data_IF_691620142237
#
_entry.id   IF_691620142237
#
_cell.length_a   1.000
_cell.length_b   1.000
_cell.length_c   1.000
_cell.angle_alpha   90.00
_cell.angle_beta   90.00
_cell.angle_gamma   90.00
#
_symmetry.space_group_name_H-M   'P 1'
#
loop_
_entity.id
_entity.type
_entity.pdbx_description
1 polymer ?
#
# COMPACT_ATOMS: atom_id res chain seq x y z
N UNK A 1 -18.99 -20.28 32.00
CA UNK A 1 -19.43 -19.62 31.09
C UNK A 1 -18.78 -17.97 30.77
N UNK A 2 -18.60 -17.77 31.77
CA UNK A 2 -17.15 -16.33 31.82
C UNK A 2 -15.89 -16.74 31.69
N UNK A 3 -15.48 -17.75 31.96
CA UNK A 3 -13.81 -17.64 31.47
C UNK A 3 -13.69 -18.95 30.41
N UNK A 4 -14.97 -18.98 29.62
CA UNK A 4 -14.74 -19.57 28.31
C UNK A 4 -14.63 -18.47 27.29
N UNK A 5 -15.59 -17.33 27.40
CA UNK A 5 -15.59 -16.40 26.22
C UNK A 5 -13.88 -15.40 26.73
N UNK A 6 -13.68 -15.11 28.51
CA UNK A 6 -12.34 -14.03 28.39
C UNK A 6 -11.40 -15.61 27.65
N UNK A 7 -11.54 -16.59 27.28
CA UNK A 7 -9.97 -17.31 26.66
C UNK A 7 -10.62 -17.35 24.85
N UNK A 8 -11.70 -17.51 24.86
CA UNK A 8 -11.90 -17.07 23.30
C UNK A 8 -11.46 -15.55 22.83
N UNK A 9 -11.73 -15.12 23.71
CA UNK A 9 -11.15 -13.22 23.32
C UNK A 9 -10.31 -12.90 23.22
N UNK A 10 -9.25 -13.83 23.63
CA UNK A 10 -7.61 -14.06 24.58
C UNK A 10 -7.20 -14.67 23.02
N UNK A 11 -7.88 -15.92 22.87
CA UNK A 11 -7.57 -15.97 21.20
C UNK A 11 -7.64 -15.44 20.28
N UNK A 12 -8.53 -14.94 19.82
CA UNK A 12 -8.91 -13.94 19.00
C UNK A 12 -8.04 -12.53 18.47
N UNK A 13 -7.95 -11.73 20.07
CA UNK A 13 -6.65 -10.49 19.78
C UNK A 13 -5.50 -11.42 19.64
N UNK A 14 -4.93 -12.52 19.80
CA UNK A 14 -4.03 -12.73 19.84
C UNK A 14 -3.74 -13.50 18.26
N UNK A 15 -4.71 -14.15 17.74
CA UNK A 15 -4.44 -14.17 15.83
C UNK A 15 -4.76 -13.07 14.88
N UNK A 16 -5.12 -11.42 15.81
CA UNK A 16 -5.39 -10.16 14.75
C UNK A 16 -3.73 -9.72 14.68
N UNK A 17 -2.83 -10.07 15.94
CA UNK A 17 -2.07 -9.53 16.06
C UNK A 17 -0.58 -10.33 15.36
N UNK A 18 -0.93 -11.21 15.20
CA UNK A 18 0.31 -12.57 14.57
C UNK A 18 0.25 -12.21 13.06
N UNK A 19 -1.36 -12.08 12.79
CA UNK A 19 -1.66 -12.48 11.25
C UNK A 19 -1.08 -10.58 10.74
N UNK A 20 -0.70 -9.70 11.25
CA UNK A 20 -0.29 -8.39 10.98
C UNK A 20 1.34 -8.43 10.97
N UNK A 21 2.00 -9.11 11.85
CA UNK A 21 3.43 -9.26 12.04
C UNK A 21 4.47 -9.91 10.49
N UNK A 22 2.95 -11.13 10.09
CA UNK A 22 3.66 -12.29 8.93
C UNK A 22 3.80 -11.02 7.85
N UNK A 23 2.12 -10.39 7.80
CA UNK A 23 2.09 -9.68 6.59
C UNK A 23 3.09 -8.13 6.53
N UNK A 24 3.33 -7.48 7.47
CA UNK A 24 4.75 -6.60 7.66
C UNK A 24 6.01 -7.28 7.56
N UNK A 25 6.43 -8.61 8.17
CA UNK A 25 7.94 -8.80 7.41
C UNK A 25 7.82 -9.80 5.99
N UNK A 26 6.52 -9.85 5.68
CA UNK A 26 6.63 -9.99 3.98
C UNK A 26 7.03 -8.73 2.94
N UNK A 27 6.09 -7.63 3.51
CA UNK A 27 6.14 -6.30 2.68
C UNK A 27 7.60 -5.46 3.01
N UNK A 28 8.14 -6.14 4.16
CA UNK A 28 9.51 -5.29 4.36
C UNK A 28 10.45 -6.25 3.14
N UNK A 29 10.70 -7.55 3.15
CA UNK A 29 10.98 -8.21 2.57
C UNK A 29 10.82 -7.75 1.32
N UNK A 30 9.56 -7.97 0.28
CA UNK A 30 9.46 -7.42 -1.19
C UNK A 30 9.97 -6.09 -0.62
N UNK A 31 9.90 -5.10 0.09
CA UNK A 31 10.41 -3.68 -0.60
C UNK A 31 12.04 -3.38 -0.10
N UNK A 32 12.79 -4.72 0.36
CA UNK A 32 13.95 -4.59 0.16
C UNK A 32 14.79 -5.44 -1.14
N UNK A 33 14.04 -6.47 -1.37
CA UNK A 33 14.15 -6.74 -2.71
C UNK A 33 13.97 -5.92 -3.80
N UNK A 34 12.84 -5.14 -4.10
CA UNK A 34 12.72 -4.06 -5.15
C UNK A 34 13.49 -3.29 -5.38
N UNK A 35 14.24 -2.81 -3.60
CA UNK A 35 15.28 -1.60 -3.70
C UNK A 35 16.65 -2.37 -4.90
N UNK A 36 16.57 -3.35 -4.37
CA UNK A 36 18.15 -3.91 -4.61
C UNK A 36 18.16 -4.25 -6.20
N UNK A 37 16.86 -5.02 -6.68
CA UNK A 37 16.57 -4.76 -8.48
C UNK A 37 16.91 -4.02 -9.03
N UNK A 38 16.07 -2.62 -8.57
CA UNK A 38 15.83 -1.14 -8.85
C UNK A 38 16.76 -0.55 -8.71
N UNK A 39 18.00 -0.99 -7.90
CA UNK A 39 19.43 -0.38 -7.85
C UNK A 39 19.15 0.66 -7.05
N UNK A 40 17.98 1.36 -6.48
CA UNK A 40 17.32 2.23 -5.54
C UNK A 40 17.66 2.65 -4.44
N UNK A 41 17.98 3.71 -3.72
CA UNK A 41 18.26 3.98 -2.31
C UNK A 41 17.36 4.75 -1.76
N UNK A 42 16.86 4.09 -0.50
CA UNK A 42 15.61 4.87 0.14
C UNK A 42 15.17 6.64 0.13
N UNK A 43 16.44 6.86 -0.27
CA UNK A 43 16.50 8.59 -0.01
C UNK A 43 16.12 9.30 -1.13
N UNK A 44 15.94 8.08 -2.76
CA UNK A 44 15.77 8.62 -3.62
C UNK A 44 14.06 8.08 -3.90
N UNK A 45 13.62 6.82 -3.46
CA UNK A 45 11.89 7.25 -2.92
C UNK A 45 11.80 8.42 -2.38
N UNK A 46 12.12 8.57 -1.40
CA UNK A 46 11.80 10.14 -0.38
C UNK A 46 11.52 11.07 -1.46
N UNK A 47 12.56 11.60 -2.15
CA UNK A 47 12.87 12.60 -2.87
C UNK A 47 11.16 12.31 -3.99
N UNK A 48 11.86 11.48 -4.67
CA UNK A 48 10.52 10.86 -5.69
C UNK A 48 9.27 11.35 -5.17
N UNK A 49 8.78 10.88 -3.87
CA UNK A 49 7.69 11.14 -3.21
C UNK A 49 7.30 12.08 -3.13
N UNK A 50 8.29 13.17 -2.60
CA UNK A 50 7.98 14.52 -2.73
C UNK A 50 7.68 15.29 -3.84
N UNK A 51 8.96 15.10 -4.66
CA UNK A 51 8.48 15.26 -6.05
C UNK A 51 7.05 15.07 -6.89
N UNK A 52 6.31 14.09 -6.62
CA UNK A 52 5.06 13.71 -6.76
C UNK A 52 3.95 14.30 -6.10
N UNK A 53 4.27 15.13 -5.09
CA UNK A 53 3.47 16.07 -4.20
C UNK A 53 3.12 17.20 -5.01
N UNK A 54 4.12 17.30 -5.88
CA UNK A 54 4.38 18.92 -6.61
C UNK A 54 3.46 18.72 -7.70
N UNK A 55 3.35 17.58 -7.70
CA UNK A 55 3.09 16.81 -9.36
C UNK A 55 3.89 16.57 -10.30
N UNK A 56 5.19 16.61 -10.21
CA UNK A 56 6.15 15.51 -11.22
C UNK A 56 6.14 14.57 -11.22
N UNK A 57 6.59 13.82 -12.14
CA UNK A 57 6.10 12.39 -12.60
C UNK A 57 7.67 11.60 -12.61
N UNK A 58 7.63 10.81 -11.41
CA UNK A 58 8.92 10.00 -11.17
C UNK A 58 9.68 9.18 -12.48
N UNK A 59 10.92 9.49 -12.03
CA UNK A 59 11.60 8.42 -12.88
C UNK A 59 11.12 6.94 -13.33
N UNK A 60 11.79 6.90 -14.27
CA UNK A 60 11.65 5.28 -14.80
C UNK A 60 11.64 3.99 -13.61
N UNK A 61 13.00 4.43 -12.82
CA UNK A 61 13.42 3.71 -12.16
C UNK A 61 12.59 3.64 -10.36
N UNK A 62 11.91 4.66 -10.62
CA UNK A 62 10.80 4.26 -9.18
C UNK A 62 9.94 3.61 -9.64
N UNK A 63 9.38 4.21 -11.10
CA UNK A 63 8.05 3.63 -11.49
C UNK A 63 8.43 1.76 -11.67
N UNK A 64 9.73 1.49 -12.37
CA UNK A 64 9.58 0.15 -12.19
C UNK A 64 9.94 -0.68 -11.20
N UNK A 65 10.11 0.14 -9.41
CA UNK A 65 10.15 0.35 -8.45
C UNK A 65 9.02 -0.52 -7.46
N UNK A 66 7.75 0.48 -7.90
CA UNK A 66 5.90 0.07 -8.15
C UNK A 66 5.55 -0.83 -8.91
N UNK A 67 6.21 -1.30 -10.13
CA UNK A 67 5.79 -2.52 -10.95
C UNK A 67 6.44 -3.56 -10.11
N UNK A 68 7.56 -3.46 -9.70
CA UNK A 68 8.36 -4.72 -8.47
C UNK A 68 7.22 -4.75 -7.67
N UNK A 69 6.91 -3.60 -6.76
CA UNK A 69 6.00 -4.58 -5.24
C UNK A 69 5.07 -4.76 -5.93
N UNK A 70 4.10 -4.48 -6.84
CA UNK A 70 2.48 -5.16 -7.01
C UNK A 70 2.87 -6.49 -8.04
N UNK A 71 3.96 -6.65 -8.40
CA UNK A 71 3.98 -8.16 -8.88
C UNK A 71 4.25 -9.37 -7.70
N UNK A 72 4.76 -8.64 -6.81
CA UNK A 72 5.28 -9.21 -5.43
C UNK A 72 4.07 -9.66 -4.63
N UNK A 73 3.74 -8.84 -4.99
CA UNK A 73 1.77 -8.55 -4.31
C UNK A 73 0.94 -9.53 -4.91
N UNK A 74 1.60 -10.09 -5.80
CA UNK A 74 0.68 -10.56 -6.97
C UNK A 74 -0.88 -10.09 -7.37
N UNK A 75 -0.25 -9.23 -7.61
CA UNK A 75 -1.47 -8.06 -8.68
C UNK A 75 -1.12 -8.12 -9.83
N UNK A 76 0.06 -8.07 -10.35
CA UNK A 76 0.20 -7.71 -11.38
C UNK A 76 1.14 -9.28 -12.11
N UNK A 77 0.54 -9.39 -13.46
CA UNK A 77 1.63 -10.48 -13.91
C UNK A 77 1.65 -9.71 -15.62
N UNK A 78 3.11 -9.46 -15.91
CA UNK A 78 3.38 -8.81 -17.70
C UNK A 78 2.98 -7.75 -17.95
N UNK A 79 3.13 -7.10 -16.63
CA UNK A 79 1.83 -5.70 -17.05
C UNK A 79 0.77 -5.77 -17.16
N UNK A 80 -0.31 -6.71 -16.63
CA UNK A 80 -1.93 -7.45 -16.32
C UNK A 80 -2.17 -6.81 -15.17
N UNK A 81 -2.46 -6.08 -14.64
CA UNK A 81 -3.45 -6.04 -13.14
C UNK A 81 -4.43 -7.03 -13.63
N UNK A 82 -4.49 -8.18 -12.86
CA UNK A 82 -5.28 -9.13 -11.97
C UNK A 82 -6.12 -8.67 -11.32
N UNK A 83 -7.63 -7.91 -11.60
CA UNK A 83 -8.69 -7.25 -10.94
C UNK A 83 -9.43 -8.06 -9.25
N UNK A 84 -9.55 -9.22 -9.44
CA UNK A 84 -10.04 -10.44 -8.41
C UNK A 84 -8.60 -10.27 -7.64
N UNK A 85 -7.47 -10.17 -7.65
CA UNK A 85 -6.32 -10.37 -7.02
C UNK A 85 -6.04 -8.89 -6.19
N UNK A 86 -6.33 -7.66 -6.69
CA UNK A 86 -6.51 -6.33 -6.27
C UNK A 86 -7.83 -6.63 -5.01
N UNK A 87 -9.05 -6.93 -5.06
CA UNK A 87 -10.22 -6.99 -4.94
C UNK A 87 -10.07 -7.61 -3.58
N UNK A 88 -9.31 -8.79 -3.49
CA UNK A 88 -8.84 -9.52 -2.30
C UNK A 88 -8.21 -8.64 -1.20
N UNK A 89 -7.61 -8.01 -1.95
CA UNK A 89 -6.75 -7.08 -0.75
C UNK A 89 -7.52 -5.99 -0.58
N UNK A 90 -8.68 -5.25 -1.15
CA UNK A 90 -9.00 -4.56 -0.22
C UNK A 90 -10.02 -4.94 0.75
N UNK A 91 -9.87 -4.32 1.94
CA UNK A 91 -10.81 -4.36 3.04
C UNK A 91 -12.61 -4.24 2.48
N UNK A 92 -12.75 -5.33 3.16
CA UNK A 92 -14.51 -5.92 3.00
C UNK A 92 -15.24 -4.24 3.37
N UNK A 93 -14.51 -3.78 4.84
CA UNK A 93 -15.43 -2.38 5.44
C UNK A 93 -14.54 -1.65 4.84
N UNK A 94 -13.98 -1.15 3.88
CA UNK A 94 -13.07 0.16 3.20
C UNK A 94 -14.48 1.20 3.12
N UNK A 95 -14.63 2.38 3.20
CA UNK A 95 -15.41 3.28 3.20
C UNK A 95 -15.45 3.53 1.70
N UNK A 96 -17.04 3.43 1.54
CA UNK A 96 -17.26 3.97 -0.50
C UNK A 96 -16.51 2.85 -1.15
N UNK A 97 -16.76 1.39 -0.73
CA UNK A 97 -15.86 0.21 -1.20
C UNK A 97 -16.59 -0.04 -3.00
N UNK A 98 -17.82 0.24 -3.05
CA UNK A 98 -18.27 0.30 -4.36
C UNK A 98 -17.83 1.41 -5.15
N UNK A 99 -17.33 2.53 -5.47
CA UNK A 99 -17.09 3.31 -5.92
C UNK A 99 -15.51 3.03 -6.06
N UNK A 100 -14.62 2.45 -4.85
CA UNK A 100 -13.53 1.58 -5.36
C UNK A 100 -13.35 0.82 -6.12
N UNK A 101 -14.55 -0.13 -6.36
CA UNK A 101 -14.64 -1.23 -6.71
C UNK A 101 -14.69 -1.09 -8.72
N UNK A 102 -15.56 0.26 -8.64
CA UNK A 102 -15.33 1.07 -10.30
C UNK A 102 -14.10 1.34 -10.58
N UNK A 103 -13.86 2.24 -10.10
CA UNK A 103 -12.45 2.82 -9.70
C UNK A 103 -11.01 1.87 -10.13
N UNK A 104 -11.39 1.05 -9.37
CA UNK A 104 -10.38 -0.36 -9.88
C UNK A 104 -10.45 -0.70 -11.26
N UNK A 105 -11.82 -0.72 -11.27
CA UNK A 105 -12.22 -1.90 -12.87
C UNK A 105 -11.20 -0.66 -14.26
N UNK A 106 -11.53 0.96 -13.94
CA UNK A 106 -11.53 1.47 -14.73
C UNK A 106 -9.82 1.51 -14.91
N UNK A 107 -8.89 1.76 -13.68
CA UNK A 107 -7.92 1.96 -13.54
C UNK A 107 -7.07 1.37 -14.12
N UNK A 108 -7.17 -0.38 -13.93
CA UNK A 108 -6.57 -1.48 -14.56
C UNK A 108 -6.75 -1.45 -15.60
N UNK A 109 -7.29 -0.98 -16.58
CA UNK A 109 -6.83 -0.62 -18.29
C UNK A 109 -6.15 0.09 -18.58
N UNK A 110 -5.36 1.12 -17.73
CA UNK A 110 -4.59 2.27 -18.03
C UNK A 110 -3.10 1.10 -18.38
N UNK A 111 -2.85 2.01 -19.57
CA UNK A 111 -1.79 0.86 -20.13
C UNK A 111 -0.33 1.76 -20.79
N UNK A 112 0.66 1.66 -20.77
CA UNK A 112 1.91 2.59 -20.33
C UNK A 112 2.33 1.77 -21.94
N UNK A 113 4.07 2.92 -21.63
CA UNK A 113 4.99 2.16 -22.98
C UNK A 113 5.66 0.73 -22.52
N UNK A 114 5.92 0.56 -21.42
CA UNK A 114 6.20 -0.80 -20.58
C UNK A 114 5.91 -0.95 -19.19
N UNK A 115 5.96 -2.25 -18.37
CA UNK A 115 4.89 -2.87 -17.30
C UNK A 115 5.96 -1.55 -16.33
N UNK A 116 6.20 -0.88 -16.40
CA UNK A 116 6.74 0.25 -14.86
C UNK A 116 6.10 1.36 -15.36
N UNK A 117 5.84 1.68 -16.39
CA UNK A 117 4.83 2.45 -17.13
C UNK A 117 3.72 2.45 -16.87
N UNK A 118 2.81 1.26 -17.16
CA UNK A 118 1.88 0.18 -16.88
C UNK A 118 1.71 0.93 -15.74
N UNK A 119 2.19 0.11 -14.69
CA UNK A 119 1.95 -0.21 -12.86
C UNK A 119 2.12 1.93 -12.54
N UNK A 120 2.60 2.49 -13.38
CA UNK A 120 2.81 3.88 -12.42
C UNK A 120 1.08 4.41 -12.81
N UNK A 121 0.36 4.28 -14.12
CA UNK A 121 -0.24 4.70 -14.63
C UNK A 121 -1.16 3.88 -13.67
N UNK A 122 -2.11 2.84 -13.56
CA UNK A 122 -2.80 2.14 -12.76
C UNK A 122 -3.03 3.02 -11.24
N UNK A 123 -1.45 3.04 -10.37
CA UNK A 123 -1.10 3.44 -9.40
C UNK A 123 -1.70 4.82 -9.05
N UNK A 124 -1.39 5.79 -10.08
CA UNK A 124 -1.69 7.28 -10.08
C UNK A 124 -3.35 7.25 -10.70
N UNK A 125 -4.01 6.20 -10.96
CA UNK A 125 -5.62 6.13 -11.76
C UNK A 125 -6.04 6.03 -10.67
N UNK A 126 -5.74 4.96 -9.59
CA UNK A 126 -6.09 4.71 -8.00
C UNK A 126 -6.10 5.44 -7.06
N UNK A 127 -4.56 6.26 -7.34
CA UNK A 127 -4.45 7.41 -6.46
C UNK A 127 -5.69 8.62 -6.45
N UNK A 128 -5.77 8.97 -7.55
CA UNK A 128 -6.43 10.09 -8.41
C UNK A 128 -8.02 10.32 -7.57
N UNK A 129 -8.52 8.59 -7.55
CA UNK A 129 -10.15 8.35 -7.28
C UNK A 129 -10.27 7.85 -5.96
N UNK A 130 -8.88 8.00 -5.08
CA UNK A 130 -8.82 7.79 -3.64
C UNK A 130 -9.01 6.60 -3.34
N UNK A 131 -9.01 5.46 -4.55
CA UNK A 131 -8.94 3.90 -3.90
C UNK A 131 -7.68 3.32 -3.01
N UNK A 132 -6.01 4.46 -3.29
CA UNK A 132 -5.07 4.19 -2.32
C UNK A 132 -5.21 5.23 -1.91
N UNK A 133 -5.66 5.23 -0.23
CA UNK A 133 -5.10 6.08 0.03
C UNK A 133 -3.80 6.85 0.71
N UNK A 134 -3.09 7.67 -0.12
CA UNK A 134 -1.68 7.60 -0.42
C UNK A 134 -0.80 8.11 1.12
N UNK A 135 -2.03 7.89 2.21
CA UNK A 135 -1.86 8.74 3.68
C UNK A 135 -2.09 7.82 4.48
N UNK A 136 -1.80 7.63 5.49
CA UNK A 136 -1.71 7.43 7.01
C UNK A 136 -2.05 8.16 7.85
N UNK A 137 -2.91 8.80 7.20
CA UNK A 137 -4.25 10.23 7.51
C UNK A 137 -5.59 9.24 8.15
N UNK A 138 -6.09 7.73 7.75
CA UNK A 138 -7.33 7.46 8.48
C UNK A 138 -6.62 6.14 10.03
N UNK A 139 -5.84 6.65 10.67
CA UNK A 139 -5.83 5.85 11.89
C UNK A 139 -5.81 7.23 13.02
N UNK A 140 -6.25 8.62 12.74
CA UNK A 140 -6.63 9.44 14.07
C UNK A 140 -7.91 9.55 14.05
N UNK A 141 -8.74 8.69 13.72
CA UNK A 141 -10.39 9.09 14.29
C UNK A 141 -10.78 8.10 15.16
N UNK A 142 -9.92 7.27 15.78
CA UNK A 142 -10.10 5.83 16.98
C UNK A 142 -8.93 6.42 18.20
N UNK A 143 -8.40 7.76 18.62
CA UNK A 143 -8.48 8.25 19.83
C UNK A 143 -7.99 9.35 19.94
N UNK A 144 -9.07 10.48 20.17
CA UNK A 144 -8.86 11.63 21.08
C UNK A 144 -7.45 12.33 21.08
N UNK A 145 -7.55 13.60 20.70
CA UNK A 145 -7.17 14.71 21.16
C UNK A 145 -5.27 14.87 20.81
N UNK A 146 -5.09 15.93 20.20
CA UNK A 146 -3.76 16.40 19.90
C UNK A 146 -2.99 16.13 19.72
N UNK A 147 -2.09 16.37 18.15
CA UNK A 147 -0.84 16.46 18.20
C UNK A 147 -0.55 17.30 16.63
N UNK A 148 -0.69 18.37 16.75
CA UNK A 148 0.08 19.22 15.64
C UNK A 148 1.46 18.51 15.39
N UNK A 149 1.92 18.84 14.21
CA UNK A 149 3.17 18.84 13.78
C UNK A 149 4.13 17.59 13.78
N UNK A 150 4.72 17.12 13.28
CA UNK A 150 5.86 16.74 12.24
C UNK A 150 5.76 16.13 11.16
N UNK A 151 6.21 16.73 10.09
CA UNK A 151 6.80 16.16 8.30
C UNK A 151 7.90 14.48 9.33
N UNK A 152 8.55 13.78 8.07
CA UNK A 152 9.31 12.73 8.02
C UNK A 152 8.90 11.41 8.18
N UNK A 153 7.75 11.06 9.64
CA UNK A 153 7.55 9.58 10.07
C UNK A 153 6.98 8.60 9.28
N UNK A 154 5.88 8.54 8.35
CA UNK A 154 5.17 7.66 7.60
C UNK A 154 6.21 6.85 6.85
N UNK A 155 7.49 6.76 5.98
CA UNK A 155 7.94 5.63 5.45
C UNK A 155 8.15 4.85 6.58
N UNK A 156 9.24 5.55 7.63
CA UNK A 156 9.49 4.45 8.84
C UNK A 156 8.18 3.35 9.41
N UNK A 157 7.05 4.00 9.20
CA UNK A 157 5.39 3.64 10.32
C UNK A 157 5.44 2.00 9.71
N UNK A 158 5.38 1.29 8.80
CA UNK A 158 5.25 0.44 7.77
C UNK A 158 6.67 -0.76 8.20
N UNK A 159 8.01 0.35 8.57
CA UNK A 159 8.78 -0.73 8.50
C UNK A 159 9.52 -0.68 10.36
N UNK A 160 8.94 0.07 11.07
CA UNK A 160 9.49 0.26 12.43
C UNK A 160 8.26 0.27 13.48
N UNK A 161 6.93 -0.15 13.55
CA UNK A 161 6.63 0.10 14.80
C UNK A 161 6.63 -1.48 15.64
N UNK A 162 6.92 -1.63 16.43
CA UNK A 162 6.93 -3.45 17.43
C UNK A 162 5.68 -4.29 17.14
#
# INVERSE_FOLDING_TARGET
>A
MRSSIFMLVACALVVGVLGDEERRAKMKATFKKCLKEGGIEKEELHKAHEAQKNGEEPDQKIKCFEACMVKEMGVMVDGQFNKDKILEKLPADIPDREKKVEAITKCIEEKGSDECQTAYLVMKCLHDNKVLYRHCLIITTITTNNCFWTNLVLCNFIIQRP
#
